data_IF_955623055751
#
_entry.id   IF_955623055751
#
_cell.length_a   1.000
_cell.length_b   1.000
_cell.length_c   1.000
_cell.angle_alpha   90.00
_cell.angle_beta   90.00
_cell.angle_gamma   90.00
#
_symmetry.space_group_name_H-M   'P 1'
#
loop_
_entity.id
_entity.type
_entity.pdbx_description
1 polymer ?
#
# COMPACT_ATOMS: atom_id res chain seq x y z
N UNK A 1 1.53 -6.39 -24.84
CA UNK A 1 0.55 -7.03 -23.65
C UNK A 1 0.95 -6.12 -22.51
N UNK A 2 -0.10 -5.85 -21.93
CA UNK A 2 -0.12 -4.60 -20.21
C UNK A 2 0.41 -5.30 -19.45
N UNK A 3 1.00 -4.37 -18.55
CA UNK A 3 2.02 -5.44 -17.39
C UNK A 3 0.82 -5.25 -15.95
N UNK A 4 0.51 -6.22 -15.58
CA UNK A 4 0.04 -6.06 -14.20
C UNK A 4 0.65 -6.45 -13.03
N UNK A 5 0.01 -5.62 -12.11
CA UNK A 5 1.02 -5.27 -11.24
C UNK A 5 -0.35 -5.89 -9.64
N UNK A 6 0.13 -6.14 -8.96
CA UNK A 6 0.15 -6.86 -7.08
C UNK A 6 -0.74 -5.42 -6.42
N UNK A 7 -1.83 -4.45 -6.60
CA UNK A 7 -2.47 -3.91 -4.85
C UNK A 7 -2.32 -3.93 -3.89
N UNK A 8 -2.13 -3.40 -2.91
CA UNK A 8 -2.31 -3.90 -2.00
C UNK A 8 -2.93 -2.37 -1.25
N UNK A 9 -3.80 -2.61 0.03
CA UNK A 9 -3.98 -1.24 1.04
C UNK A 9 -2.79 -1.64 1.93
N UNK A 10 -2.28 -0.25 2.66
CA UNK A 10 -1.67 -0.75 4.01
C UNK A 10 -2.06 0.19 5.11
N UNK A 11 -2.49 0.00 6.03
CA UNK A 11 -3.00 0.77 7.30
C UNK A 11 -1.95 0.81 7.91
N UNK A 12 -1.74 2.17 8.92
CA UNK A 12 -0.83 2.74 9.85
C UNK A 12 -1.61 3.82 10.68
N UNK A 13 -1.07 3.18 11.85
CA UNK A 13 -1.56 3.87 13.01
C UNK A 13 -0.22 4.89 13.67
N UNK A 14 -0.43 6.11 14.08
CA UNK A 14 0.68 6.94 14.68
C UNK A 14 -0.22 7.31 16.21
N UNK A 15 0.23 7.38 17.59
CA UNK A 15 -0.40 7.40 18.58
C UNK A 15 -0.79 9.34 18.49
N UNK A 16 -1.90 9.49 19.16
CA UNK A 16 -2.77 10.70 18.75
C UNK A 16 -2.89 11.31 17.20
N UNK A 17 -2.73 10.76 16.72
CA UNK A 17 -3.51 11.25 14.96
C UNK A 17 -4.58 9.55 14.20
N UNK A 18 -5.08 10.02 13.08
CA UNK A 18 -6.06 8.88 12.81
C UNK A 18 -5.20 8.23 12.12
N UNK A 19 -5.62 6.96 11.70
CA UNK A 19 -5.41 5.96 10.97
C UNK A 19 -4.84 6.72 9.49
N UNK A 20 -4.01 6.35 8.66
CA UNK A 20 -3.88 6.85 7.41
C UNK A 20 -3.69 5.36 6.48
N UNK A 21 -3.93 5.45 5.39
CA UNK A 21 -3.80 4.29 4.70
C UNK A 21 -3.33 4.90 3.27
N UNK A 22 -2.22 3.72 2.68
CA UNK A 22 -1.97 3.96 1.78
C UNK A 22 -2.08 3.02 0.18
N UNK A 23 -2.54 2.82 -1.17
CA UNK A 23 -2.46 2.22 -2.20
C UNK A 23 -1.22 1.75 -2.47
N UNK A 24 -0.60 1.37 -2.34
CA UNK A 24 0.46 0.65 -2.99
C UNK A 24 0.20 -0.43 -4.19
N UNK A 25 1.51 -0.24 -5.46
CA UNK A 25 1.36 -1.00 -6.32
C UNK A 25 2.61 -2.26 -6.59
N UNK A 26 2.48 -3.14 -6.88
CA UNK A 26 3.94 -3.72 -7.08
C UNK A 26 4.23 -5.06 -7.79
N UNK A 27 5.64 -5.32 -8.73
CA UNK A 27 5.37 -6.05 -9.69
C UNK A 27 5.41 -7.72 -8.96
N UNK A 28 5.43 -7.91 -7.65
CA UNK A 28 5.46 -9.40 -7.06
C UNK A 28 4.66 -9.05 -5.83
N UNK A 29 4.05 -10.54 -5.49
CA UNK A 29 2.97 -10.55 -4.65
C UNK A 29 3.20 -10.49 -3.27
N UNK A 30 4.69 -10.31 -3.16
CA UNK A 30 5.04 -9.96 -1.57
C UNK A 30 4.52 -9.01 -1.11
N UNK A 31 4.55 -8.53 0.10
CA UNK A 31 4.87 -7.89 0.89
C UNK A 31 6.05 -7.77 1.78
N UNK A 32 7.33 -6.41 1.74
CA UNK A 32 8.11 -7.08 2.23
C UNK A 32 8.47 -5.77 3.91
N UNK A 33 8.93 -6.22 4.49
CA UNK A 33 9.40 -4.91 5.21
C UNK A 33 10.12 -3.91 4.43
N UNK A 34 10.86 -3.94 3.65
CA UNK A 34 11.09 -3.02 3.24
C UNK A 34 10.16 -1.79 2.33
N UNK A 35 8.69 -2.62 2.13
CA UNK A 35 8.04 -1.96 0.87
C UNK A 35 6.79 -1.53 1.84
N UNK A 36 6.85 -2.13 2.98
CA UNK A 36 6.05 -1.82 4.11
C UNK A 36 6.59 0.41 4.33
N UNK A 37 7.70 -0.14 4.53
CA UNK A 37 9.04 1.25 4.83
C UNK A 37 8.45 2.63 4.14
N UNK A 38 8.71 2.09 2.61
CA UNK A 38 8.28 2.81 1.28
C UNK A 38 6.70 3.28 1.60
N UNK A 39 5.76 2.20 1.91
CA UNK A 39 4.41 2.61 1.84
C UNK A 39 3.91 4.10 3.16
N UNK A 40 5.08 3.57 3.95
CA UNK A 40 4.76 4.35 5.80
C UNK A 40 5.38 5.66 4.79
N UNK A 41 6.49 5.86 3.94
CA UNK A 41 7.51 7.07 3.71
C UNK A 41 6.42 7.82 2.39
N UNK A 42 5.35 7.28 2.03
CA UNK A 42 4.61 8.20 0.83
C UNK A 42 3.56 8.75 1.60
N UNK A 43 3.48 8.34 3.14
CA UNK A 43 2.12 9.13 3.87
C UNK A 43 2.84 10.10 4.17
N UNK A 44 4.46 10.46 4.19
CA UNK A 44 5.43 11.64 4.88
C UNK A 44 5.34 11.43 6.80
N UNK A 45 5.03 9.58 6.84
CA UNK A 45 4.75 9.05 8.42
C UNK A 45 6.60 8.64 8.37
N UNK A 46 6.73 9.74 9.43
CA UNK A 46 8.58 9.63 9.58
C UNK A 46 8.93 9.10 11.12
N UNK A 47 7.84 9.09 11.90
CA UNK A 47 7.97 8.61 13.31
C UNK A 47 7.14 7.42 13.54
N UNK A 48 7.27 7.18 14.75
CA UNK A 48 6.70 5.96 15.27
C UNK A 48 5.23 5.08 14.91
N UNK A 49 5.18 4.74 13.82
CA UNK A 49 3.50 3.93 13.45
C UNK A 49 3.77 2.72 13.14
N UNK A 50 2.69 2.25 13.61
CA UNK A 50 2.42 0.83 13.72
C UNK A 50 1.83 0.48 12.00
N UNK A 51 2.35 -0.48 11.58
CA UNK A 51 1.56 -1.24 10.38
C UNK A 51 -0.06 -2.04 11.32
N UNK A 52 -1.24 -1.91 11.01
CA UNK A 52 -2.41 -2.21 11.71
C UNK A 52 -3.09 -3.09 10.55
N UNK A 53 -3.14 -3.35 9.37
CA UNK A 53 -3.13 -4.05 8.50
C UNK A 53 -2.38 -3.55 6.94
N UNK A 54 -2.90 -4.94 6.21
CA UNK A 54 -2.36 -5.17 4.89
C UNK A 54 -3.54 -5.95 4.21
N UNK A 55 -3.99 -5.08 3.21
CA UNK A 55 -4.94 -5.94 1.90
C UNK A 55 -4.65 -5.81 1.27
N UNK A 56 -4.46 -7.31 0.22
CA UNK A 56 -4.34 -7.58 -0.80
C UNK A 56 -5.70 -7.41 -1.69
N UNK A 57 -5.26 -6.68 -2.57
CA UNK A 57 -6.57 -5.84 -3.54
C UNK A 57 -6.99 -6.45 -5.03
N UNK A 58 -5.82 -6.98 -5.05
CA UNK A 58 -5.71 -7.69 -6.83
C UNK A 58 -4.36 -7.72 -7.61
N UNK A 59 -4.38 -8.67 -8.73
CA UNK A 59 -3.72 -8.09 -9.69
C UNK A 59 -4.38 -7.84 -10.74
N UNK A 60 -4.11 -6.69 -11.49
CA UNK A 60 -4.52 -5.84 -12.48
C UNK A 60 -3.57 -5.22 -13.08
N UNK A 61 -4.17 -4.66 -14.30
CA UNK A 61 -3.60 -3.30 -15.25
C UNK A 61 -3.98 -2.15 -14.55
N UNK A 62 -2.58 -0.87 -14.90
CA UNK A 62 -3.17 0.17 -14.11
C UNK A 62 -4.92 0.80 -14.84
N UNK A 63 -5.11 0.64 -16.34
CA UNK A 63 -6.56 0.69 -16.80
C UNK A 63 -7.74 0.06 -15.74
N UNK A 64 -7.42 -0.89 -15.68
CA UNK A 64 -8.93 -1.29 -15.06
C UNK A 64 -8.41 -1.11 -13.41
N UNK A 65 -7.58 -0.89 -12.86
CA UNK A 65 -7.53 -0.19 -11.44
C UNK A 65 -7.88 0.73 -11.23
N UNK A 66 -7.98 2.22 -12.59
CA UNK A 66 -8.55 3.41 -12.64
C UNK A 66 -9.86 3.40 -13.22
N UNK A 67 -10.08 1.82 -13.92
CA UNK A 67 -12.07 1.94 -13.70
C UNK A 67 -12.71 1.25 -12.74
N UNK A 68 -12.01 0.67 -11.82
CA UNK A 68 -12.77 0.73 -10.59
C UNK A 68 -12.55 1.25 -8.84
N UNK A 69 -12.08 2.41 -9.39
CA UNK A 69 -11.89 3.68 -8.40
C UNK A 69 -12.61 4.60 -8.60
#
# INVERSE_FOLDING_TARGET
>A
MATKSYYFNVSFSHPGLETQSVIVKHPTPRMTHHRLLEARMSLGIRADATTIGVSFLGKMTEKQWNEER
#
